data_IF_670259159517
#
_entry.id   IF_670259159517
#
_cell.length_a   1.000
_cell.length_b   1.000
_cell.length_c   1.000
_cell.angle_alpha   90.00
_cell.angle_beta   90.00
_cell.angle_gamma   90.00
#
_symmetry.space_group_name_H-M   'P 1'
#
loop_
_entity.id
_entity.type
_entity.pdbx_description
1 polymer ?
#
# COMPACT_ATOMS: atom_id res chain seq x y z
N UNK A 1 -12.99 -4.43 25.35
CA UNK A 1 -12.57 -3.97 24.14
C UNK A 1 -13.01 -4.71 22.58
N UNK A 2 -14.15 -4.74 22.87
CA UNK A 2 -15.47 -5.27 21.74
C UNK A 2 -15.09 -4.63 20.03
N UNK A 3 -16.24 -3.28 20.26
CA UNK A 3 -15.81 -2.58 18.98
C UNK A 3 -14.83 -2.26 18.06
N UNK A 4 -13.48 -2.61 18.82
CA UNK A 4 -12.38 -2.36 18.01
C UNK A 4 -12.09 -3.47 16.82
N UNK A 5 -12.28 -4.69 17.48
CA UNK A 5 -12.34 -6.17 16.95
C UNK A 5 -13.36 -6.33 15.45
N UNK A 6 -14.25 -5.67 16.47
CA UNK A 6 -15.51 -5.91 15.22
C UNK A 6 -15.04 -4.55 13.78
N UNK A 7 -15.04 -3.55 14.05
CA UNK A 7 -14.51 -2.62 13.58
C UNK A 7 -13.80 -2.95 12.07
N UNK A 8 -12.15 -3.59 13.03
CA UNK A 8 -11.59 -4.38 12.00
C UNK A 8 -11.93 -5.33 10.88
N UNK A 9 -13.02 -6.44 11.73
CA UNK A 9 -13.53 -7.32 11.30
C UNK A 9 -14.19 -6.73 9.54
N UNK A 10 -14.91 -5.48 9.93
CA UNK A 10 -15.75 -5.21 8.93
C UNK A 10 -14.67 -4.16 8.26
N UNK A 11 -13.97 -3.95 8.17
CA UNK A 11 -13.03 -3.19 7.33
C UNK A 11 -12.42 -4.03 6.42
N UNK A 12 -12.16 -5.34 7.65
CA UNK A 12 -11.45 -6.38 6.48
C UNK A 12 -12.35 -7.27 5.48
N UNK A 13 -13.77 -7.38 5.41
CA UNK A 13 -14.64 -7.21 4.65
C UNK A 13 -14.79 -6.51 3.74
N UNK A 14 -15.06 -5.13 4.11
CA UNK A 14 -15.07 -4.42 2.98
C UNK A 14 -13.60 -4.42 1.98
N UNK A 15 -12.75 -4.66 2.29
CA UNK A 15 -11.34 -4.50 1.72
C UNK A 15 -11.33 -6.08 0.89
N UNK A 16 -11.78 -7.25 1.24
CA UNK A 16 -11.94 -8.00 0.52
C UNK A 16 -12.05 -8.12 -0.82
N UNK A 17 -13.79 -6.80 -0.89
CA UNK A 17 -14.46 -7.03 -1.71
C UNK A 17 -13.89 -6.11 -3.10
N UNK A 18 -13.23 -5.02 -2.39
CA UNK A 18 -12.11 -4.23 -3.10
C UNK A 18 -11.17 -4.92 -3.81
N UNK A 19 -10.54 -5.68 -3.14
CA UNK A 19 -9.23 -6.33 -3.57
C UNK A 19 -9.74 -7.49 -4.73
N UNK A 20 -10.96 -8.72 -4.51
CA UNK A 20 -11.53 -9.47 -5.47
C UNK A 20 -11.87 -8.24 -6.72
N UNK A 21 -12.78 -7.06 -6.72
CA UNK A 21 -12.82 -6.35 -8.05
C UNK A 21 -11.63 -5.82 -8.44
N UNK A 22 -10.53 -5.67 -7.95
CA UNK A 22 -9.34 -5.40 -8.65
C UNK A 22 -8.81 -6.59 -9.70
N UNK A 23 -8.67 -7.65 -8.45
CA UNK A 23 -8.10 -9.14 -8.96
C UNK A 23 -8.92 -9.53 -10.03
N UNK A 24 -10.29 -9.26 -10.35
CA UNK A 24 -11.39 -9.77 -11.50
C UNK A 24 -10.76 -8.94 -12.52
N UNK A 25 -10.60 -7.51 -12.54
CA UNK A 25 -10.00 -6.24 -14.00
C UNK A 25 -9.18 -7.08 -14.02
N UNK A 26 -7.87 -7.21 -12.69
CA UNK A 26 -6.72 -7.19 -13.43
C UNK A 26 -6.27 -9.02 -14.34
N UNK A 27 -7.51 -9.77 -13.91
CA UNK A 27 -7.08 -11.17 -14.59
C UNK A 27 -7.17 -10.90 -16.31
N UNK A 28 -8.91 -10.11 -16.23
CA UNK A 28 -9.22 -10.12 -17.31
C UNK A 28 -7.96 -9.34 -19.12
N UNK A 29 -7.11 -9.02 -17.96
CA UNK A 29 -5.98 -8.29 -18.73
C UNK A 29 -4.67 -9.38 -19.40
N UNK A 30 -4.52 -9.43 -20.78
CA UNK A 30 -3.80 -9.56 -21.46
C UNK A 30 -2.08 -9.04 -21.16
N UNK A 31 -1.52 -9.97 -19.71
CA UNK A 31 -0.32 -9.48 -19.08
C UNK A 31 0.76 -9.97 -20.55
N UNK A 32 0.79 -10.99 -21.25
CA UNK A 32 1.57 -11.17 -21.99
C UNK A 32 2.16 -10.37 -22.68
N UNK A 33 1.05 -9.68 -23.44
CA UNK A 33 1.11 -8.68 -24.43
C UNK A 33 1.74 -7.40 -23.83
N UNK A 34 1.24 -7.28 -22.68
CA UNK A 34 1.81 -5.97 -21.89
C UNK A 34 3.21 -5.84 -21.30
N UNK A 35 3.25 -6.97 -20.40
CA UNK A 35 4.40 -7.27 -19.21
C UNK A 35 4.71 -8.74 -20.05
N UNK A 36 5.99 -8.64 -21.24
CA UNK A 36 6.39 -9.87 -21.11
C UNK A 36 7.48 -10.10 -20.11
N UNK A 37 7.54 -11.91 -20.26
CA UNK A 37 7.99 -12.40 -18.95
C UNK A 37 9.31 -11.48 -18.38
N UNK A 38 10.24 -11.38 -19.26
CA UNK A 38 11.94 -11.19 -18.93
C UNK A 38 11.60 -9.84 -18.50
N UNK A 39 10.73 -8.56 -19.17
CA UNK A 39 10.39 -6.99 -18.49
C UNK A 39 9.53 -7.29 -16.88
N UNK A 40 9.05 -7.95 -17.11
CA UNK A 40 8.23 -8.44 -15.58
C UNK A 40 8.97 -8.54 -14.18
N UNK A 41 9.88 -9.31 -14.58
CA UNK A 41 11.18 -9.96 -13.64
C UNK A 41 12.11 -8.43 -12.89
N UNK A 42 12.61 -7.77 -14.24
CA UNK A 42 13.34 -6.07 -14.32
C UNK A 42 12.38 -5.53 -13.18
N UNK A 43 10.87 -5.36 -13.68
CA UNK A 43 9.99 -4.16 -12.95
C UNK A 43 10.17 -4.75 -11.49
N UNK A 44 9.78 -6.30 -11.19
CA UNK A 44 9.72 -6.41 -9.78
C UNK A 44 11.23 -6.22 -8.92
N UNK A 45 12.29 -6.38 -9.61
CA UNK A 45 13.56 -5.61 -9.57
C UNK A 45 14.18 -4.25 -9.12
N UNK A 46 13.25 -3.12 -10.04
CA UNK A 46 13.29 -1.66 -10.27
C UNK A 46 12.45 -1.66 -9.03
N UNK A 47 10.99 -2.05 -8.71
CA UNK A 47 10.43 -1.53 -7.08
C UNK A 47 10.80 -1.97 -6.32
N UNK A 48 11.81 -3.42 -5.89
CA UNK A 48 12.52 -3.15 -4.64
C UNK A 48 13.25 -2.62 -4.43
N UNK A 49 14.19 -2.36 -5.58
CA UNK A 49 15.63 -1.32 -5.03
C UNK A 49 15.29 -0.30 -5.31
N UNK A 50 13.85 0.54 -5.57
CA UNK A 50 13.29 1.71 -5.29
C UNK A 50 12.73 1.56 -3.78
N UNK A 51 12.26 1.07 -3.51
CA UNK A 51 11.84 0.27 -1.88
C UNK A 51 12.89 0.45 -1.16
N UNK A 52 14.02 0.03 -0.95
CA UNK A 52 15.27 0.34 -0.49
C UNK A 52 15.94 1.38 -0.63
N UNK A 53 16.47 2.35 -1.71
CA UNK A 53 16.34 3.69 -1.63
C UNK A 53 15.15 4.35 -0.71
N UNK A 54 13.96 4.39 -0.66
CA UNK A 54 12.97 5.10 -0.26
C UNK A 54 14.05 4.79 1.54
N UNK A 55 13.71 3.90 1.62
CA UNK A 55 13.42 3.37 2.90
C UNK A 55 14.73 4.04 3.74
N UNK A 56 16.03 4.56 2.73
CA UNK A 56 17.21 4.77 3.03
C UNK A 56 17.22 6.29 3.26
N UNK A 57 16.24 6.69 1.78
CA UNK A 57 16.42 8.35 1.61
C UNK A 57 15.11 8.88 3.05
N UNK A 58 14.50 7.52 3.41
CA UNK A 58 13.75 7.97 4.10
C UNK A 58 13.74 7.95 5.49
N UNK A 59 14.67 8.93 6.12
CA UNK A 59 14.77 8.61 7.62
C UNK A 59 14.05 9.81 8.56
N UNK A 60 13.02 9.30 9.05
CA UNK A 60 12.28 9.92 9.83
C UNK A 60 10.79 9.47 9.95
N UNK A 61 9.77 9.86 11.27
CA UNK A 61 8.87 9.11 11.42
C UNK A 61 7.89 9.27 10.05
N UNK A 62 7.10 8.61 9.52
CA UNK A 62 6.28 8.62 9.06
C UNK A 62 5.44 10.18 8.83
N UNK A 63 5.12 11.38 7.95
CA UNK A 63 4.35 11.95 8.40
C UNK A 63 3.33 12.35 9.01
N UNK A 64 2.67 10.84 9.49
CA UNK A 64 1.08 11.38 10.21
C UNK A 64 1.81 10.98 11.58
N UNK A 65 2.99 10.84 12.05
CA UNK A 65 3.63 11.14 13.36
C UNK A 65 3.88 12.31 13.94
N UNK A 66 3.55 13.28 12.99
CA UNK A 66 3.71 14.58 13.78
C UNK A 66 2.42 15.44 13.34
N UNK A 67 1.47 14.73 13.15
CA UNK A 67 -0.18 15.39 12.48
C UNK A 67 -0.76 15.21 13.76
N UNK A 68 0.07 14.26 15.21
CA UNK A 68 -0.47 13.77 16.12
C UNK A 68 -0.18 15.03 17.42
N UNK A 69 0.22 15.93 17.32
CA UNK A 69 0.62 16.85 17.97
C UNK A 69 -0.80 18.05 17.75
N UNK A 70 -1.47 17.86 18.96
CA UNK A 70 -2.83 19.08 18.96
C UNK A 70 -2.00 19.39 20.03
N UNK A 71 -1.54 21.24 19.97
CA UNK A 71 -1.88 21.74 20.92
C UNK A 71 -0.42 22.87 21.28
N UNK A 72 0.08 22.98 20.07
CA UNK A 72 0.83 24.77 20.23
C UNK A 72 -0.15 25.96 19.67
N UNK A 73 -0.90 26.02 20.56
CA UNK A 73 -1.62 27.60 20.25
C UNK A 73 0.00 28.38 20.40
N UNK A 74 -0.34 29.57 18.90
CA UNK A 74 0.85 30.57 19.13
C UNK A 74 0.31 31.92 20.36
N UNK A 75 1.04 31.67 20.60
CA UNK A 75 1.20 32.86 21.73
C UNK A 75 0.90 34.17 21.10
#
# INVERSE_FOLDING_TARGET
>A
MQGWRTFLLNALAAASIIVLEIVTMLAGVDWQAHLPREVAIWIVVAVNIANIVLRHVTSGPAGWRNAAAPGKEPS
#
